data_IF_016318316569
#
_entry.id   IF_016318316569
#
_cell.length_a   1.000
_cell.length_b   1.000
_cell.length_c   1.000
_cell.angle_alpha   90.00
_cell.angle_beta   90.00
_cell.angle_gamma   90.00
#
_symmetry.space_group_name_H-M   'P 1'
#
loop_
_entity.id
_entity.type
_entity.pdbx_description
1 polymer ?
#
# COMPACT_ATOMS: atom_id res chain seq x y z
N UNK A 1 -24.19 19.35 -19.97
CA UNK A 1 -23.21 18.13 -19.89
C UNK A 1 -21.94 18.22 -20.07
N UNK A 2 -21.04 19.06 -21.28
CA UNK A 2 -20.05 19.46 -21.47
C UNK A 2 -19.33 20.77 -20.52
N UNK A 3 -20.34 21.42 -19.86
CA UNK A 3 -19.19 21.85 -19.03
C UNK A 3 -18.89 21.40 -17.76
N UNK A 4 -18.82 20.25 -17.80
CA UNK A 4 -18.80 19.48 -16.50
C UNK A 4 -17.23 18.81 -16.84
N UNK A 5 -16.73 19.21 -18.22
CA UNK A 5 -15.06 18.54 -18.54
C UNK A 5 -14.57 19.35 -19.42
N UNK A 6 -15.06 20.56 -18.90
CA UNK A 6 -14.23 21.87 -18.99
C UNK A 6 -12.61 21.61 -19.00
N UNK A 7 -11.81 22.47 -19.64
CA UNK A 7 -10.16 22.18 -19.80
C UNK A 7 -9.64 22.73 -17.99
N UNK A 8 -10.12 23.52 -17.45
CA UNK A 8 -10.16 23.69 -15.92
C UNK A 8 -10.42 22.75 -14.82
N UNK A 9 -11.46 22.16 -15.12
CA UNK A 9 -12.28 20.63 -14.29
C UNK A 9 -11.50 19.52 -14.97
N UNK A 10 -10.88 19.64 -15.77
CA UNK A 10 -9.82 18.38 -16.88
C UNK A 10 -8.22 18.40 -16.02
N UNK A 11 -7.70 19.95 -15.90
CA UNK A 11 -6.44 20.30 -15.52
C UNK A 11 -6.72 20.05 -13.49
N UNK A 12 -7.62 19.83 -13.18
CA UNK A 12 -7.96 19.61 -11.13
C UNK A 12 -7.84 18.30 -11.05
N UNK A 13 -8.44 17.93 -12.45
CA UNK A 13 -8.41 16.05 -12.13
C UNK A 13 -7.17 15.62 -12.51
N UNK A 14 -6.17 15.88 -13.58
CA UNK A 14 -4.87 15.57 -13.26
C UNK A 14 -4.10 16.07 -12.27
N UNK A 15 -4.16 17.02 -11.73
CA UNK A 15 -3.45 17.56 -10.42
C UNK A 15 -3.94 16.57 -9.16
N UNK A 16 -5.17 16.22 -8.98
CA UNK A 16 -5.84 15.17 -7.96
C UNK A 16 -5.31 13.90 -8.45
N UNK A 17 -5.51 13.53 -9.91
CA UNK A 17 -4.46 11.85 -10.38
C UNK A 17 -2.59 11.89 -9.86
N UNK A 18 -2.36 12.89 -9.98
CA UNK A 18 -0.85 13.27 -9.81
C UNK A 18 -0.57 12.63 -8.03
N UNK A 19 -1.26 13.55 -7.58
CA UNK A 19 -1.16 13.14 -5.89
C UNK A 19 -1.73 12.18 -5.59
N UNK A 20 -2.49 11.31 -5.94
CA UNK A 20 -2.79 10.18 -5.98
C UNK A 20 -2.07 8.88 -5.83
N UNK A 21 -1.30 9.08 -7.29
CA UNK A 21 -0.17 8.41 -8.28
C UNK A 21 0.83 8.54 -7.06
N UNK A 22 1.65 10.20 -6.56
CA UNK A 22 2.87 10.32 -5.95
C UNK A 22 2.79 9.16 -4.59
N UNK A 23 1.38 9.47 -3.80
CA UNK A 23 1.21 8.87 -2.66
C UNK A 23 1.50 7.34 -2.94
N UNK A 24 0.53 6.52 -4.25
CA UNK A 24 0.90 4.77 -4.30
C UNK A 24 2.08 4.55 -4.77
N UNK A 25 2.48 5.65 -5.55
CA UNK A 25 4.02 4.96 -6.15
C UNK A 25 5.17 4.84 -5.15
N UNK A 26 5.26 5.97 -4.51
CA UNK A 26 6.23 6.12 -3.07
C UNK A 26 6.09 5.38 -2.02
N UNK A 27 4.64 5.52 -1.74
CA UNK A 27 4.26 3.96 -0.83
C UNK A 27 4.93 2.73 -0.94
N UNK A 28 4.21 2.62 -2.39
CA UNK A 28 4.61 0.59 -2.40
C UNK A 28 5.90 0.93 -2.68
N UNK A 29 7.01 1.73 -3.49
CA UNK A 29 8.50 1.30 -3.48
C UNK A 29 9.06 1.29 -2.10
N UNK A 30 8.65 1.85 -0.97
CA UNK A 30 8.53 1.60 0.56
C UNK A 30 8.26 0.70 1.03
N UNK A 31 7.25 -0.11 0.65
CA UNK A 31 6.62 -0.98 1.02
C UNK A 31 7.14 -2.59 0.69
N UNK A 32 7.68 -2.23 -0.62
CA UNK A 32 8.04 -3.43 -1.62
C UNK A 32 9.68 -3.85 -1.19
N UNK A 33 10.67 -2.62 -0.04
CA UNK A 33 11.48 -2.89 -0.07
C UNK A 33 11.46 -2.99 1.40
N UNK A 34 10.66 -2.51 2.59
CA UNK A 34 10.81 -2.34 3.64
C UNK A 34 10.33 -3.72 4.00
N UNK A 35 8.83 -4.29 3.54
CA UNK A 35 8.12 -5.48 3.59
C UNK A 35 9.26 -6.92 3.22
N UNK A 36 10.02 -6.72 1.96
CA UNK A 36 11.01 -7.81 1.48
C UNK A 36 12.27 -7.75 2.54
N UNK A 37 12.44 -6.88 2.87
CA UNK A 37 13.45 -6.64 4.47
C UNK A 37 13.09 -7.33 5.60
N UNK A 38 11.89 -6.97 5.85
CA UNK A 38 10.95 -7.43 7.16
C UNK A 38 10.90 -8.65 6.83
N UNK A 39 10.28 -9.07 5.87
CA UNK A 39 10.26 -10.65 5.60
C UNK A 39 10.91 -11.64 5.68
N UNK A 40 12.29 -11.32 5.57
CA UNK A 40 13.09 -11.98 5.20
C UNK A 40 13.70 -11.76 6.66
N UNK A 41 14.22 -11.13 7.50
CA UNK A 41 14.00 -10.94 8.90
C UNK A 41 13.26 -11.92 9.43
N UNK A 42 12.29 -11.84 9.84
CA UNK A 42 11.03 -12.92 9.94
C UNK A 42 10.83 -14.36 9.78
N UNK A 43 11.96 -14.61 8.34
CA UNK A 43 11.95 -15.67 8.31
C UNK A 43 12.83 -16.46 8.79
N UNK A 44 13.86 -15.69 9.62
CA UNK A 44 14.72 -16.04 10.09
C UNK A 44 14.44 -17.64 11.48
N UNK A 45 15.32 -18.27 11.91
CA UNK A 45 15.17 -19.25 12.71
C UNK A 45 15.31 -18.84 14.07
N UNK A 46 15.25 -17.28 14.01
CA UNK A 46 15.29 -16.77 15.93
C UNK A 46 13.76 -16.38 15.89
N UNK A 47 13.49 -17.07 16.81
CA UNK A 47 12.47 -17.11 17.79
C UNK A 47 12.23 -15.40 18.71
N UNK A 48 12.84 -15.07 18.78
CA UNK A 48 13.09 -13.40 19.44
C UNK A 48 12.30 -12.49 18.19
N UNK A 49 13.16 -12.52 17.36
CA UNK A 49 13.00 -11.23 16.12
C UNK A 49 11.40 -12.16 15.31
N UNK A 50 11.42 -13.14 15.50
CA UNK A 50 9.60 -13.60 14.99
C UNK A 50 8.83 -13.29 15.97
N UNK A 51 9.01 -13.10 17.12
CA UNK A 51 7.97 -12.36 18.20
C UNK A 51 7.89 -11.05 17.61
N UNK A 52 9.07 -10.43 17.83
CA UNK A 52 8.84 -8.67 17.83
C UNK A 52 7.96 -8.39 16.33
N UNK A 53 8.85 -9.23 15.13
CA UNK A 53 7.81 -8.88 14.18
C UNK A 53 6.54 -9.05 13.88
N UNK A 54 6.24 -10.20 14.75
CA UNK A 54 4.63 -10.80 14.95
C UNK A 54 3.70 -9.92 16.15
N UNK A 55 4.65 -9.03 17.21
CA UNK A 55 3.79 -8.53 17.51
C UNK A 55 3.82 -6.78 17.23
N UNK A 56 4.72 -6.60 15.93
CA UNK A 56 4.46 -4.94 15.67
C UNK A 56 3.36 -5.69 14.50
N UNK A 57 3.67 -6.52 13.75
CA UNK A 57 2.41 -6.70 12.78
C UNK A 57 1.12 -6.59 13.08
N UNK A 58 0.75 -7.22 14.28
CA UNK A 58 -0.80 -7.67 14.99
C UNK A 58 -1.10 -5.86 15.61
N UNK A 59 -0.03 -4.85 16.04
CA UNK A 59 -0.53 -3.47 16.53
C UNK A 59 -0.58 -3.19 15.64
N UNK A 60 -0.10 -2.98 14.51
CA UNK A 60 -0.23 -2.07 13.49
C UNK A 60 -1.65 -2.86 12.78
N UNK A 61 -2.07 -3.93 12.55
CA UNK A 61 -3.63 -4.57 12.13
C UNK A 61 -5.01 -4.11 13.26
N UNK A 62 -4.37 -4.33 14.62
CA UNK A 62 -5.67 -3.86 14.98
C UNK A 62 -6.41 -2.54 14.89
N UNK A 63 -5.33 -1.71 14.49
CA UNK A 63 -5.84 -0.10 14.54
C UNK A 63 -6.40 0.17 12.79
N UNK A 64 -7.89 0.25 12.48
CA UNK A 64 -7.92 0.87 11.52
C UNK A 64 -6.95 1.82 11.05
N UNK A 65 -6.52 1.40 9.60
CA UNK A 65 -5.85 2.42 8.93
C UNK A 65 -6.50 4.19 8.86
N UNK A 66 -7.21 4.69 9.08
CA UNK A 66 -7.51 5.84 9.48
C UNK A 66 -7.64 6.67 10.40
N UNK A 67 -7.60 5.71 11.45
CA UNK A 67 -6.94 6.23 12.69
C UNK A 67 -5.63 6.07 12.26
N UNK A 68 -4.86 5.45 11.99
CA UNK A 68 -3.03 6.01 11.87
C UNK A 68 -2.91 7.36 11.35
N UNK A 69 -3.79 7.47 9.67
CA UNK A 69 -3.46 8.71 9.31
C UNK A 69 -3.95 9.76 10.14
N UNK A 70 -4.90 9.77 10.90
CA UNK A 70 -4.86 10.98 12.01
C UNK A 70 -4.13 10.96 12.83
N UNK A 71 -3.67 10.04 13.60
CA UNK A 71 -2.44 9.87 14.87
C UNK A 71 -1.44 10.59 14.09
N UNK A 72 -0.62 10.02 12.76
CA UNK A 72 0.67 10.80 12.36
C UNK A 72 0.23 12.51 11.61
N UNK A 73 -0.81 12.73 11.16
CA UNK A 73 -0.90 14.03 10.49
C UNK A 73 -1.33 14.70 12.05
N UNK A 74 -2.50 14.70 13.03
CA UNK A 74 -3.00 15.33 14.05
C UNK A 74 -1.87 15.44 15.61
N UNK A 75 -1.35 13.87 15.75
CA UNK A 75 -1.08 13.60 16.83
C UNK A 75 0.04 13.77 16.83
N UNK A 76 1.30 14.27 15.36
CA UNK A 76 2.44 14.35 15.94
C UNK A 76 2.87 15.69 15.29
N UNK A 77 1.94 16.67 14.93
CA UNK A 77 2.10 18.06 15.28
C UNK A 77 1.57 18.77 16.79
N UNK A 78 0.70 18.01 16.78
CA UNK A 78 0.10 18.07 18.34
C UNK A 78 1.50 17.71 19.41
N UNK A 79 1.48 16.83 19.73
CA UNK A 79 2.38 16.46 20.77
C UNK A 79 4.10 16.47 20.28
N UNK A 80 4.10 16.51 19.27
CA UNK A 80 6.14 16.83 18.88
C UNK A 80 6.39 18.20 17.92
N UNK A 81 5.35 18.85 17.82
CA UNK A 81 5.64 20.10 17.34
C UNK A 81 5.86 19.76 15.62
N UNK A 82 5.53 18.39 15.40
CA UNK A 82 5.88 18.13 13.94
C UNK A 82 5.03 18.38 12.68
N UNK A 83 5.11 19.35 11.89
CA UNK A 83 4.20 19.49 10.95
C UNK A 83 4.58 19.17 9.44
N UNK A 84 3.54 18.05 9.27
CA UNK A 84 3.86 17.03 7.98
C UNK A 84 3.07 17.69 7.32
N UNK A 85 3.13 17.44 5.68
CA UNK A 85 1.75 17.88 5.25
C UNK A 85 1.14 16.89 4.99
N UNK A 86 0.03 16.70 4.30
CA UNK A 86 -1.42 15.67 4.19
C UNK A 86 -0.94 14.78 3.63
N UNK A 87 0.17 14.86 2.38
CA UNK A 87 0.01 13.69 1.40
C UNK A 87 1.75 12.94 1.88
N UNK A 88 2.55 13.81 3.10
CA UNK A 88 3.85 13.01 3.78
C UNK A 88 3.34 12.37 4.87
N UNK A 89 2.47 12.65 5.21
CA UNK A 89 1.54 11.41 6.53
C UNK A 89 1.30 10.71 6.18
N UNK A 90 0.44 11.19 4.70
CA UNK A 90 -0.18 9.40 4.00
C UNK A 90 0.77 8.57 3.56
N UNK A 91 1.81 9.06 2.59
CA UNK A 91 3.32 8.25 2.46
C UNK A 91 3.31 7.51 3.65
N UNK A 92 3.89 8.03 4.85
CA UNK A 92 4.54 7.25 6.29
C UNK A 92 3.73 6.33 5.92
N UNK A 93 2.45 6.39 6.70
CA UNK A 93 1.12 5.51 6.83
C UNK A 93 1.19 4.44 5.98
N UNK A 94 0.83 4.88 4.62
CA UNK A 94 0.65 3.40 3.80
C UNK A 94 1.92 2.70 3.49
N UNK A 95 3.46 3.33 3.66
CA UNK A 95 4.29 2.62 3.80
C UNK A 95 4.74 1.53 4.79
N UNK A 96 4.56 2.38 6.62
CA UNK A 96 4.85 1.59 7.48
C UNK A 96 3.22 0.52 7.60
N UNK A 97 2.39 0.44 7.19
CA UNK A 97 1.37 -0.26 7.00
C UNK A 97 1.38 -1.19 6.39
N UNK A 98 1.85 -0.75 4.85
CA UNK A 98 2.32 -2.00 3.86
C UNK A 98 3.34 -2.58 4.10
N UNK A 99 4.29 -2.27 4.26
CA UNK A 99 5.37 -2.97 4.82
C UNK A 99 5.46 -3.87 5.76
N UNK A 100 4.47 -4.05 7.14
CA UNK A 100 3.99 -5.34 7.86
C UNK A 100 3.24 -5.70 6.99
N UNK A 101 2.32 -5.59 6.26
CA UNK A 101 1.47 -6.41 6.06
C UNK A 101 2.55 -7.46 4.59
N UNK A 102 3.48 -6.52 4.01
CA UNK A 102 3.89 -7.20 2.61
C UNK A 102 5.01 -8.46 3.23
N UNK A 103 5.84 -7.80 5.14
CA UNK A 103 6.59 -8.83 5.72
C UNK A 103 5.90 -10.48 6.15
N UNK A 104 4.60 -9.85 6.01
CA UNK A 104 4.08 -11.12 6.19
C UNK A 104 3.52 -12.48 4.63
N UNK A 105 3.49 -11.60 3.64
CA UNK A 105 3.26 -12.43 2.45
C UNK A 105 4.15 -12.76 2.42
N UNK A 106 5.47 -12.31 2.19
CA UNK A 106 6.69 -12.77 2.02
C UNK A 106 6.86 -13.83 2.99
N UNK A 107 6.94 -14.25 4.16
CA UNK A 107 7.12 -14.90 5.23
C UNK A 107 6.28 -16.54 4.81
N UNK A 108 5.17 -16.15 4.57
CA UNK A 108 4.10 -17.11 4.02
C UNK A 108 4.44 -17.78 2.98
N UNK A 109 4.73 -16.97 1.52
CA UNK A 109 5.45 -17.04 0.82
C UNK A 109 6.75 -18.41 1.16
N UNK A 110 6.92 -18.20 1.56
CA UNK A 110 8.73 -18.91 1.95
C UNK A 110 8.37 -19.78 2.63
N UNK A 111 7.41 -20.06 3.35
CA UNK A 111 6.93 -21.18 4.50
C UNK A 111 5.93 -21.95 3.88
N UNK A 112 5.33 -21.74 2.53
CA UNK A 112 4.10 -22.28 1.81
C UNK A 112 5.33 -23.34 0.95
N UNK A 113 6.72 -23.46 0.77
CA UNK A 113 7.34 -23.99 0.00
C UNK A 113 7.44 -25.46 1.03
N UNK A 114 6.93 -26.93 0.19
CA UNK A 114 7.16 -27.65 0.70
C UNK A 114 8.40 -28.80 1.35
N UNK A 115 8.83 -29.12 2.67
CA UNK A 115 9.90 -29.67 2.73
C UNK A 115 10.84 -30.85 1.83
N UNK A 116 10.16 -31.48 1.01
CA UNK A 116 11.21 -32.27 -0.40
C UNK A 116 11.34 -31.32 -0.97
N UNK A 117 11.29 -30.21 -1.17
CA UNK A 117 12.18 -29.22 -2.00
C UNK A 117 13.26 -29.19 -1.58
N UNK A 118 13.59 -28.91 -0.10
CA UNK A 118 14.44 -28.79 0.76
C UNK A 118 15.32 -30.16 0.25
N UNK A 119 14.36 -30.84 0.94
CA UNK A 119 15.09 -32.10 1.16
C UNK A 119 15.62 -33.10 -0.80
N UNK A 120 14.95 -32.66 -1.45
CA UNK A 120 15.42 -32.76 -2.88
C UNK A 120 16.83 -32.36 -3.07
N UNK A 121 16.95 -31.47 -2.73
CA UNK A 121 18.06 -30.33 -3.86
C UNK A 121 19.33 -30.65 -2.50
N UNK A 122 19.04 -31.11 -1.47
CA UNK A 122 20.28 -31.12 -0.77
C UNK A 122 20.54 -32.97 -1.35
N UNK A 123 19.71 -33.95 -1.90
CA UNK A 123 19.83 -35.03 -2.00
C UNK A 123 20.76 -34.52 -3.56
N UNK A 124 20.55 -33.92 -3.94
CA UNK A 124 21.63 -33.28 -5.69
C UNK A 124 22.85 -32.87 -5.15
N UNK A 125 23.08 -32.79 -4.19
CA UNK A 125 24.83 -32.02 -3.64
C UNK A 125 24.47 -30.92 -3.15
N UNK A 126 23.02 -30.29 -3.80
CA UNK A 126 23.15 -28.34 -3.51
C UNK A 126 23.36 -27.79 -2.13
N UNK A 127 24.32 -27.20 -1.85
CA UNK A 127 24.65 -26.38 -0.71
C UNK A 127 23.05 -25.64 -0.51
N UNK A 128 23.44 -24.71 1.16
CA UNK A 128 21.80 -24.35 1.43
C UNK A 128 21.89 -23.20 0.58
N UNK A 129 22.69 -22.32 0.08
CA UNK A 129 22.60 -21.11 -0.55
C UNK A 129 22.41 -21.46 -1.88
N UNK A 130 22.86 -21.98 -2.93
CA UNK A 130 22.11 -23.01 -4.04
C UNK A 130 20.85 -23.08 -3.89
N UNK A 131 20.32 -23.65 -3.17
CA UNK A 131 19.06 -24.62 -2.60
C UNK A 131 18.09 -23.34 -2.38
N UNK A 132 18.14 -22.69 -1.78
CA UNK A 132 18.02 -21.05 -1.90
C UNK A 132 17.62 -20.62 -2.97
N UNK A 133 18.80 -20.21 -3.72
CA UNK A 133 18.44 -19.18 -5.20
C UNK A 133 18.34 -19.87 -6.04
N UNK A 134 18.55 -21.09 -6.38
CA UNK A 134 17.67 -21.58 -7.46
C UNK A 134 16.70 -22.33 -8.06
N UNK A 135 15.99 -22.53 -6.12
CA UNK A 135 14.83 -23.69 -6.03
C UNK A 135 13.56 -23.37 -5.17
N UNK A 136 13.82 -22.27 -4.19
CA UNK A 136 13.59 -21.88 -2.99
C UNK A 136 12.83 -20.42 -3.03
N UNK A 137 13.59 -20.25 -3.46
CA UNK A 137 13.22 -18.09 -4.04
C UNK A 137 12.35 -18.31 -5.29
N UNK A 138 12.85 -18.50 -6.68
CA UNK A 138 11.65 -18.35 -7.56
C UNK A 138 10.43 -19.43 -7.62
N UNK A 139 10.36 -20.42 -6.74
CA UNK A 139 9.34 -20.66 -6.13
C UNK A 139 8.74 -19.96 -5.01
N UNK A 140 8.91 -19.36 -4.28
CA UNK A 140 8.18 -18.48 -3.12
C UNK A 140 7.82 -17.43 -4.25
N UNK A 141 8.94 -16.73 -5.23
CA UNK A 141 8.08 -15.63 -5.57
C UNK A 141 6.92 -15.48 -6.55
N UNK A 142 7.08 -17.03 -7.27
CA UNK A 142 5.75 -17.00 -8.09
C UNK A 142 4.50 -16.95 -6.94
N UNK A 143 4.50 -17.46 -5.57
CA UNK A 143 3.66 -17.33 -4.75
C UNK A 143 2.86 -16.13 -4.07
N UNK A 144 4.48 -15.51 -4.38
CA UNK A 144 4.66 -14.44 -3.16
C UNK A 144 3.31 -12.93 -4.35
N UNK A 145 3.99 -13.13 -5.82
CA UNK A 145 3.48 -11.98 -6.77
C UNK A 145 1.98 -12.08 -6.78
N UNK A 146 1.42 -12.98 -6.74
CA UNK A 146 -0.70 -12.64 -6.84
C UNK A 146 -0.69 -12.19 -5.17
N UNK A 147 -0.11 -12.46 -4.28
CA UNK A 147 -0.71 -11.90 -3.20
C UNK A 147 -0.09 -10.30 -2.71
N UNK A 148 0.94 -10.12 -3.69
CA UNK A 148 1.94 -8.55 -3.48
C UNK A 148 0.60 -7.50 -4.15
N UNK A 149 0.31 -8.60 -5.57
CA UNK A 149 -0.63 -7.32 -6.61
C UNK A 149 -1.75 -7.24 -6.21
N UNK A 150 -2.27 -8.19 -5.07
CA UNK A 150 -3.53 -7.65 -4.10
C UNK A 150 -3.57 -6.79 -3.34
N UNK A 151 -2.35 -6.68 -2.19
CA UNK A 151 -2.12 -5.97 -1.25
C UNK A 151 -1.74 -4.68 -2.18
N UNK A 152 -0.76 -4.35 -3.34
CA UNK A 152 -0.36 -2.85 -3.74
C UNK A 152 -2.03 -2.48 -4.34
N UNK A 153 -2.68 -3.35 -4.99
CA UNK A 153 -3.98 -2.06 -5.94
C UNK A 153 -4.67 -2.22 -4.68
N UNK A 154 -5.18 -2.74 -3.01
CA UNK A 154 -5.81 -2.36 -2.37
C UNK A 154 -5.31 -1.14 -1.37
N UNK A 155 -3.54 -1.13 -1.77
CA UNK A 155 -2.87 0.06 -1.16
C UNK A 155 -3.26 1.36 -1.90
N UNK A 156 -3.37 1.27 -3.42
CA UNK A 156 -4.09 2.60 -4.09
C UNK A 156 -5.35 2.50 -4.01
N UNK A 157 -6.23 2.00 -3.41
CA UNK A 157 -7.53 2.42 -3.67
C UNK A 157 -7.56 2.85 -2.15
N UNK A 158 -6.72 2.27 -1.43
CA UNK A 158 -6.77 3.21 0.02
C UNK A 158 -6.37 4.37 -0.11
N UNK A 159 -5.69 4.90 -0.63
CA UNK A 159 -5.00 6.54 -0.68
C UNK A 159 -6.06 7.29 -0.83
N UNK A 160 -7.47 6.87 -1.28
CA UNK A 160 -8.35 7.39 -1.11
C UNK A 160 -8.45 8.03 0.26
N UNK A 161 -8.27 7.52 1.39
CA UNK A 161 -8.68 7.77 2.84
C UNK A 161 -7.28 9.26 2.82
N UNK A 162 -6.60 9.48 2.34
CA UNK A 162 -5.87 10.92 2.75
C UNK A 162 -6.56 11.91 2.67
N UNK A 163 -7.58 12.35 2.18
CA UNK A 163 -8.71 13.02 1.60
C UNK A 163 -8.81 13.64 3.09
N UNK A 164 -9.52 12.63 3.98
CA UNK A 164 -9.92 13.27 5.08
C UNK A 164 -8.94 13.83 6.20
N UNK A 165 -7.67 13.74 5.86
CA UNK A 165 -6.53 14.69 6.53
C UNK A 165 -6.01 15.81 5.17
N UNK A 166 -7.31 16.15 4.60
CA UNK A 166 -6.79 17.29 3.74
C UNK A 166 -5.79 16.92 2.36
N UNK A 167 -5.91 15.81 2.41
CA UNK A 167 -5.19 15.71 1.05
C UNK A 167 -5.77 16.05 -0.18
N UNK A 168 -5.55 16.81 -1.58
CA UNK A 168 -6.11 17.31 -2.62
C UNK A 168 -5.97 15.91 -3.36
N UNK A 169 -6.49 15.26 -3.50
CA UNK A 169 -6.21 13.54 -4.38
C UNK A 169 -7.52 13.65 -5.46
N UNK A 170 -7.47 12.39 -5.77
CA UNK A 170 -8.21 12.38 -7.54
C UNK A 170 -10.00 12.73 -6.75
N UNK A 171 -10.44 11.93 -5.35
CA UNK A 171 -11.34 11.39 -5.00
C UNK A 171 -11.93 12.97 -4.60
N UNK A 172 -11.09 13.82 -3.55
CA UNK A 172 -11.29 15.19 -3.50
C UNK A 172 -11.53 16.39 -4.34
N UNK A 173 -10.84 15.84 -5.21
CA UNK A 173 -10.91 16.71 -6.33
C UNK A 173 -12.70 16.89 -7.10
N UNK A 174 -12.84 15.76 -7.30
CA UNK A 174 -13.93 15.09 -7.96
C UNK A 174 -15.12 15.15 -6.65
N UNK A 175 -15.30 15.41 -5.66
CA UNK A 175 -16.11 16.14 -4.59
C UNK A 175 -16.31 17.43 -5.10
N UNK A 176 -15.27 18.13 -4.94
CA UNK A 176 -15.09 19.17 -5.16
C UNK A 176 -15.44 20.26 -6.43
N UNK A 177 -15.84 19.76 -7.56
CA UNK A 177 -16.27 19.56 -8.87
C UNK A 177 -18.08 19.08 -8.95
N UNK A 178 -18.32 18.23 -7.79
CA UNK A 178 -19.69 17.94 -7.93
C UNK A 178 -20.44 18.89 -7.03
N UNK A 179 -19.78 19.68 -5.81
CA UNK A 179 -20.16 20.37 -4.96
C UNK A 179 -20.26 21.72 -5.41
N UNK A 180 -19.60 22.12 -6.46
CA UNK A 180 -19.25 23.74 -7.58
C UNK A 180 -20.92 23.42 -8.85
N UNK A 181 -20.83 22.03 -8.67
CA UNK A 181 -21.94 21.89 -9.93
C UNK A 181 -23.16 21.40 -9.41
N UNK A 182 -23.50 21.38 -8.03
CA UNK A 182 -24.76 20.99 -7.44
C UNK A 182 -26.11 21.23 -7.74
N UNK A 183 -26.28 21.95 -9.34
CA UNK A 183 -27.29 21.87 -10.04
C UNK A 183 -27.71 21.24 -11.10
N UNK A 184 -26.51 20.30 -11.41
CA UNK A 184 -26.59 19.06 -12.44
C UNK A 184 -26.63 17.93 -11.74
N UNK A 185 -27.93 17.51 -11.65
CA UNK A 185 -27.83 16.14 -11.04
C UNK A 185 -27.13 15.08 -11.52
N UNK A 186 -26.57 14.79 -12.56
CA UNK A 186 -26.06 14.26 -13.52
C UNK A 186 -24.49 13.98 -12.91
N UNK A 187 -24.04 15.24 -12.50
CA UNK A 187 -22.24 15.27 -12.18
C UNK A 187 -21.87 14.23 -11.44
N UNK A 188 -22.85 13.73 -10.05
CA UNK A 188 -22.48 12.92 -9.36
C UNK A 188 -22.22 11.76 -10.57
N UNK A 189 -22.49 11.18 -11.10
CA UNK A 189 -22.77 10.02 -11.70
C UNK A 189 -21.44 10.15 -12.48
N UNK A 190 -21.56 10.94 -13.23
CA UNK A 190 -20.03 11.32 -14.26
C UNK A 190 -18.55 11.12 -13.84
N UNK A 191 -18.54 12.22 -12.76
CA UNK A 191 -17.21 12.01 -11.76
C UNK A 191 -17.16 11.24 -11.25
N UNK A 192 -17.96 10.50 -10.01
CA UNK A 192 -17.24 9.16 -9.21
C UNK A 192 -17.53 7.85 -10.47
N UNK A 193 -18.33 7.86 -11.18
CA UNK A 193 -17.97 6.92 -12.73
C UNK A 193 -16.64 6.80 -13.01
N UNK A 194 -15.96 7.83 -13.76
CA UNK A 194 -15.11 8.43 -14.11
C UNK A 194 -14.04 8.02 -13.11
N UNK A 195 -13.83 8.13 -11.83
CA UNK A 195 -12.89 7.79 -11.07
C UNK A 195 -12.73 6.54 -10.51
N UNK A 196 -14.21 5.77 -10.77
CA UNK A 196 -14.25 4.20 -10.57
C UNK A 196 -13.44 3.78 -11.75
N UNK A 197 -13.75 4.21 -12.73
CA UNK A 197 -13.04 3.38 -14.10
C UNK A 197 -11.38 3.53 -14.02
N UNK A 198 -10.93 4.99 -13.78
CA UNK A 198 -9.30 5.52 -13.68
C UNK A 198 -9.10 4.05 -12.38
N UNK A 199 -9.85 3.89 -10.97
CA UNK A 199 -9.41 2.77 -10.28
C UNK A 199 -9.56 1.48 -10.46
N UNK A 200 -10.30 1.16 -11.55
CA UNK A 200 -10.51 -0.25 -12.08
C UNK A 200 -9.75 -0.71 -12.92
N UNK A 201 -8.88 0.50 -13.84
CA UNK A 201 -8.15 -0.17 -14.69
C UNK A 201 -6.75 -0.37 -14.03
#
# INVERSE_FOLDING_TARGET
MFDLLNPDTLSRLWKGLYITLEISIVSIIITSFGGLFLGILMSLKNRYIYILCRFALEFVRVMPLLVWLFMVYFGLSRWLGINLSSVSSAIIVFSIWGSFEMMDLVRTSLKSIPKHQYESAASLGLNKAQSYFYIIIPQAMRRLTPMSMNLLTRMIKSTTFAYLIGAVELVKVGQQIIEFNNKNDLAPFIIYGLIFFIFFL
#
